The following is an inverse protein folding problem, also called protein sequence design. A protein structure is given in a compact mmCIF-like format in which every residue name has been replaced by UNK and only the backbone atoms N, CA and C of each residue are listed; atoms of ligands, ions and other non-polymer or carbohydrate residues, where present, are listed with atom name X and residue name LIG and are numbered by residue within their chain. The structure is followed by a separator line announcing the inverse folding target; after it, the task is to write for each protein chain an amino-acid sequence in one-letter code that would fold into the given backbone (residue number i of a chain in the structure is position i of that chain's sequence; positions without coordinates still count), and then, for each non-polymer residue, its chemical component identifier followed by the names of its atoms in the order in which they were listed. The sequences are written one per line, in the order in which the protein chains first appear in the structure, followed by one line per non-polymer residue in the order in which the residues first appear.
data_IF_931049067388
#
_entry.id   IF_931049067388
#
_cell.length_a   1.000
_cell.length_b   1.000
_cell.length_c   1.000
_cell.angle_alpha   90.00
_cell.angle_beta   90.00
_cell.angle_gamma   90.00
#
_symmetry.space_group_name_H-M   'P 1'
#
loop_
_entity.id
_entity.type
_entity.pdbx_description
1 polymer ?
#
# COMPACT_ATOMS: atom_id res chain seq x y z
N UNK A 1 22.53 3.81 8.53
CA UNK A 1 20.75 3.49 8.90
C UNK A 1 20.35 3.27 7.08
N UNK A 2 19.67 2.50 7.02
CA UNK A 2 19.15 1.80 5.82
C UNK A 2 18.22 3.56 4.98
N UNK A 3 18.49 4.14 4.65
CA UNK A 3 17.68 5.51 4.29
C UNK A 3 16.53 5.01 3.23
N UNK A 4 17.18 3.91 2.69
CA UNK A 4 16.13 3.62 1.32
C UNK A 4 15.23 3.14 1.23
N UNK A 5 15.13 2.17 2.44
CA UNK A 5 14.37 0.85 3.48
C UNK A 5 13.08 2.09 3.85
N UNK A 6 13.47 2.59 4.28
CA UNK A 6 12.34 4.08 5.22
C UNK A 6 12.10 4.76 4.22
N UNK A 7 12.01 5.32 2.76
CA UNK A 7 11.67 5.98 1.85
C UNK A 7 10.64 4.67 1.35
N UNK A 8 10.61 3.55 0.79
CA UNK A 8 9.73 2.85 0.90
C UNK A 8 8.90 2.33 1.41
N UNK A 9 9.16 2.21 2.97
CA UNK A 9 8.39 1.90 3.72
C UNK A 9 6.96 2.80 4.03
N UNK A 10 7.53 4.18 3.84
CA UNK A 10 6.34 5.57 3.65
C UNK A 10 6.33 5.56 2.50
N UNK A 11 6.43 5.20 1.33
CA UNK A 11 5.69 5.13 0.48
C UNK A 11 4.44 4.12 0.57
N UNK A 12 4.74 3.14 1.13
CA UNK A 12 3.88 2.02 1.30
C UNK A 12 2.42 2.77 1.71
N UNK A 13 2.97 2.87 3.14
CA UNK A 13 2.07 3.84 4.28
C UNK A 13 1.20 4.35 3.74
N UNK A 14 1.85 5.48 2.58
CA UNK A 14 0.93 6.52 1.59
C UNK A 14 0.34 5.92 0.61
N UNK A 15 0.36 4.87 -0.21
CA UNK A 15 -0.30 3.81 -0.68
C UNK A 15 -1.73 3.22 0.13
N UNK A 16 -0.92 2.90 1.06
CA UNK A 16 -2.19 2.03 2.04
C UNK A 16 -3.44 2.97 2.53
N UNK A 17 -3.03 4.24 3.09
CA UNK A 17 -3.93 4.90 3.62
C UNK A 17 -4.57 5.54 2.16
N UNK A 18 -4.35 5.80 1.26
CA UNK A 18 -5.26 5.97 -0.26
C UNK A 18 -6.10 4.88 -0.52
N UNK A 19 -5.71 3.52 -0.22
CA UNK A 19 -6.87 2.67 -0.34
C UNK A 19 -7.64 2.69 0.47
N UNK A 20 -7.62 3.02 1.90
CA UNK A 20 -8.30 3.14 2.92
C UNK A 20 -9.59 4.31 3.19
N UNK A 21 -8.31 5.42 2.35
CA UNK A 21 -9.39 6.72 2.20
C UNK A 21 -10.25 6.29 1.27
N UNK A 22 -10.33 5.74 -0.13
CA UNK A 22 -10.75 6.10 -1.25
C UNK A 22 -11.54 4.49 -1.58
N UNK A 23 -12.05 3.75 -0.66
CA UNK A 23 -12.15 2.74 -0.13
C UNK A 23 -13.35 2.91 0.19
N UNK A 24 -13.31 3.73 1.53
CA UNK A 24 -14.74 4.04 2.38
C UNK A 24 -15.47 4.80 1.90
N UNK A 25 -15.59 5.36 0.79
CA UNK A 25 -17.13 5.90 0.61
C UNK A 25 -18.15 4.96 -0.57
N UNK A 26 -17.20 3.47 -0.97
CA UNK A 26 -18.05 2.82 -1.59
C UNK A 26 -18.89 1.93 -0.76
N UNK A 27 -17.84 2.22 0.66
CA UNK A 27 -19.06 1.22 1.97
C UNK A 27 -19.52 1.75 2.59
N UNK A 28 -19.70 3.26 3.22
CA UNK A 28 -20.45 4.17 3.85
C UNK A 28 -21.20 4.66 3.07
N UNK A 29 -20.88 5.52 2.08
CA UNK A 29 -22.00 6.22 1.29
C UNK A 29 -22.73 5.20 0.14
N UNK A 30 -22.85 4.21 -0.23
CA UNK A 30 -23.18 3.50 -1.22
C UNK A 30 -24.87 3.12 -0.64
N UNK A 31 -24.90 3.55 0.80
CA UNK A 31 -26.16 3.34 0.88
C UNK A 31 -26.83 5.09 1.43
N UNK A 32 -26.20 6.06 1.16
CA UNK A 32 -26.35 7.27 1.79
C UNK A 32 -26.45 8.26 0.80
N UNK A 33 -25.21 8.31 -0.15
CA UNK A 33 -25.14 9.18 -1.81
C UNK A 33 -25.95 8.69 -2.65
N UNK A 34 -27.43 9.31 -2.38
CA UNK A 34 -27.97 9.30 -4.05
C UNK A 34 -26.39 10.34 -5.22
N UNK A 35 -26.57 9.31 -6.16
CA UNK A 35 -25.81 9.80 -6.91
C UNK A 35 -26.81 10.83 -7.95
N UNK A 36 -26.56 11.85 -8.28
CA UNK A 36 -27.37 12.68 -9.15
C UNK A 36 -27.11 11.83 -10.88
N UNK A 37 -28.57 12.11 -11.32
CA UNK A 37 -28.59 11.64 -12.27
C UNK A 37 -27.98 12.13 -13.52
N UNK A 38 -27.28 11.53 -14.92
CA UNK A 38 -26.34 12.05 -15.44
C UNK A 38 -24.83 12.16 -15.56
N UNK A 39 -24.18 13.38 -16.51
CA UNK A 39 -22.69 13.55 -15.97
C UNK A 39 -21.96 13.24 -15.08
N UNK A 40 -22.70 14.54 -14.23
CA UNK A 40 -22.41 14.30 -12.73
C UNK A 40 -22.47 13.06 -11.55
N UNK A 41 -23.33 12.22 -11.88
CA UNK A 41 -23.20 10.87 -11.06
C UNK A 41 -22.33 10.13 -11.84
N UNK A 42 -21.87 10.70 -12.78
CA UNK A 42 -21.11 9.13 -13.49
C UNK A 42 -19.47 9.84 -12.80
N UNK A 43 -19.13 11.63 -12.88
CA UNK A 43 -17.75 11.79 -12.55
C UNK A 43 -17.88 11.24 -11.01
N UNK A 44 -18.84 11.78 -10.40
CA UNK A 44 -18.85 11.49 -8.54
C UNK A 44 -18.69 9.57 -9.16
N UNK A 45 -19.28 8.60 -9.73
CA UNK A 45 -18.71 7.48 -9.45
C UNK A 45 -17.38 7.08 -9.86
N UNK A 46 -17.04 7.90 -10.90
CA UNK A 46 -15.60 7.62 -10.87
C UNK A 46 -14.65 7.84 -9.98
N UNK A 47 -14.79 9.30 -9.69
CA UNK A 47 -13.78 9.47 -8.71
C UNK A 47 -14.23 8.74 -7.26
N UNK A 48 -15.42 8.93 -6.81
CA UNK A 48 -15.60 8.78 -5.20
C UNK A 48 -15.96 7.21 -5.19
N UNK A 49 -16.96 6.79 -5.76
CA UNK A 49 -17.69 5.71 -5.43
C UNK A 49 -17.09 3.93 -6.07
N UNK A 50 -16.42 4.33 -7.64
CA UNK A 50 -15.90 3.58 -8.55
C UNK A 50 -14.15 2.87 -8.17
N UNK A 51 -13.77 3.00 -7.01
CA UNK A 51 -12.24 2.85 -6.62
C UNK A 51 -11.77 3.32 -7.63
N UNK A 52 -11.23 3.88 -8.37
CA UNK A 52 -10.17 4.29 -9.21
C UNK A 52 -8.89 4.17 -8.68
N UNK A 53 -8.87 5.32 -7.68
CA UNK A 53 -8.17 5.70 -7.09
C UNK A 53 -7.94 4.70 -5.57
N UNK A 54 -9.02 4.07 -5.49
CA UNK A 54 -8.44 2.70 -4.27
C UNK A 54 -7.39 1.70 -4.91
N UNK A 55 -7.82 1.09 -6.31
CA UNK A 55 -6.74 0.54 -7.36
C UNK A 55 -5.84 1.02 -7.93
N UNK A 56 -5.61 2.55 -7.57
CA UNK A 56 -4.36 2.92 -8.07
C UNK A 56 -3.52 3.03 -6.54
N UNK A 57 -3.95 3.01 -5.97
CA UNK A 57 -3.23 2.97 -4.55
C UNK A 57 -2.95 1.30 -4.10
N UNK A 58 -3.70 0.64 -4.42
CA UNK A 58 -3.49 -0.68 -4.59
C UNK A 58 -2.13 -0.89 -4.98
N UNK A 59 -1.92 -0.77 -6.47
CA UNK A 59 -0.82 -0.79 -7.79
C UNK A 59 0.45 -0.04 -6.91
N UNK A 60 -0.14 1.14 -6.36
CA UNK A 60 1.51 1.67 -5.80
C UNK A 60 1.90 0.90 -4.69
N UNK A 61 0.92 0.10 -3.94
CA UNK A 61 1.60 -0.57 -2.98
C UNK A 61 1.86 -1.71 -3.21
N UNK A 62 2.03 -2.68 -4.19
CA UNK A 62 2.52 -3.55 -4.89
C UNK A 62 3.21 -3.80 -5.44
N UNK A 63 4.11 -2.46 -6.07
CA UNK A 63 4.94 -2.04 -6.82
C UNK A 63 6.13 -1.84 -5.51
N UNK A 64 5.77 -1.35 -4.90
CA UNK A 64 6.46 -0.86 -3.01
C UNK A 64 6.91 -2.21 -2.88
N UNK A 65 6.18 -3.13 -2.54
CA UNK A 65 6.38 -4.22 -1.84
C UNK A 65 7.84 -5.17 -3.14
N UNK A 66 7.43 -5.10 -4.15
CA UNK A 66 8.18 -5.32 -5.37
C UNK A 66 9.86 -4.41 -4.94
N UNK A 67 9.91 -3.17 -4.93
CA UNK A 67 10.51 -2.56 -4.78
C UNK A 67 11.52 -2.59 -3.33
N UNK A 68 10.65 -3.10 -2.57
CA UNK A 68 11.16 -3.82 -0.78
C UNK A 68 12.08 -4.89 -1.21
N UNK A 69 11.37 -5.78 -2.10
CA UNK A 69 12.09 -7.53 -2.48
C UNK A 69 13.63 -6.84 -2.77
N UNK A 70 13.48 -5.97 -4.07
CA UNK A 70 14.81 -5.89 -4.75
C UNK A 70 15.81 -4.70 -4.05
N UNK A 71 15.64 -4.01 -3.41
CA UNK A 71 16.13 -3.10 -2.11
C UNK A 71 17.35 -4.20 -1.04
N UNK A 72 16.08 -5.50 -0.69
CA UNK A 72 16.82 -6.28 0.25
C UNK A 72 17.78 -6.96 -0.50
N UNK A 73 17.64 -7.47 -1.66
CA UNK A 73 18.37 -8.72 -2.39
C UNK A 73 19.54 -8.20 -2.78
N UNK A 74 19.60 -6.82 -3.39
CA UNK A 74 20.59 -6.08 -3.33
C UNK A 74 21.75 -5.35 -2.79
N UNK A 75 20.47 -4.67 -1.42
CA UNK A 75 21.90 -4.55 0.00
C UNK A 75 22.46 -5.37 0.58
N UNK A 76 21.77 -7.30 0.19
CA UNK A 76 22.64 -8.02 1.14
C UNK A 76 23.57 -8.82 -0.50
N UNK A 77 23.18 -9.28 -1.70
CA UNK A 77 24.37 -9.82 -2.23
C UNK A 77 25.06 -8.65 -3.04
N UNK A 78 25.29 -7.10 -2.68
CA UNK A 78 26.04 -6.03 -3.00
C UNK A 78 25.80 -5.10 -1.86
N UNK A 79 26.84 -5.46 -1.07
CA UNK A 79 26.75 -4.74 0.09
C UNK A 79 27.67 -3.27 0.11
N UNK A 80 28.87 -3.75 -0.90
CA UNK A 80 29.73 -2.37 -0.95
C UNK A 80 29.57 -1.69 -2.36
N UNK A 81 28.85 -2.05 -2.95
CA UNK A 81 28.24 -1.71 -4.41
C UNK A 81 27.51 -0.84 -4.28
N UNK A 82 28.05 0.94 -4.33
CA UNK A 82 27.48 2.37 -4.53
C UNK A 82 26.38 1.75 -6.30
N UNK A 83 27.16 1.83 -6.99
CA UNK A 83 26.39 1.16 -8.27
C UNK A 83 24.90 0.73 -8.09
N UNK A 84 24.99 -0.64 -7.53
CA UNK A 84 23.92 -1.53 -7.95
C UNK A 84 22.76 -1.25 -6.99
N UNK A 85 23.62 -0.58 -5.65
CA UNK A 85 22.29 -0.80 -4.47
C UNK A 85 20.95 0.48 -5.29
N UNK A 86 20.08 0.40 -4.34
CA UNK A 86 18.82 1.31 -3.93
C UNK A 86 19.21 2.44 -3.49
N UNK A 87 19.41 3.80 -4.04
CA UNK A 87 20.26 4.92 -2.71
C UNK A 87 18.40 6.23 -2.85
N UNK A 88 18.59 6.08 -2.10
CA UNK A 88 17.42 7.55 -2.05
C UNK A 88 17.28 8.50 -3.56
N UNK A 89 18.53 8.92 -3.95
CA UNK A 89 18.44 9.35 -5.16
C UNK A 89 18.27 8.60 -6.10
N UNK A 90 18.52 7.38 -6.06
CA UNK A 90 17.51 6.91 -7.02
C UNK A 90 16.05 6.28 -6.87
N UNK A 91 15.59 6.28 -5.92
CA UNK A 91 14.09 6.44 -5.12
C UNK A 91 13.14 7.61 -5.33
N UNK A 92 14.04 8.72 -5.59
CA UNK A 92 13.75 10.32 -5.97
C UNK A 92 12.84 9.85 -7.27
N UNK A 93 13.50 9.22 -8.18
CA UNK A 93 12.90 8.70 -9.67
C UNK A 93 11.61 7.62 -10.04
N UNK A 94 12.25 6.41 -8.72
CA UNK A 94 11.87 5.45 -9.19
C UNK A 94 10.23 5.71 -8.31
N UNK A 95 10.07 5.97 -7.38
CA UNK A 95 8.90 6.25 -6.48
C UNK A 95 7.75 7.45 -7.35
N UNK A 96 8.09 8.27 -8.08
CA UNK A 96 7.30 8.75 -8.86
C UNK A 96 6.95 7.86 -10.08
N UNK A 97 7.89 7.22 -10.47
CA UNK A 97 7.49 6.63 -11.94
C UNK A 97 6.38 5.20 -12.12
N UNK A 98 6.46 4.69 -10.27
CA UNK A 98 5.67 3.67 -10.23
C UNK A 98 3.99 4.35 -9.98
N UNK A 99 4.15 5.52 -9.54
CA UNK A 99 3.00 6.27 -9.27
C UNK A 99 2.49 6.49 -10.60
N UNK A 100 2.83 7.32 -11.38
CA UNK A 100 2.78 7.76 -13.15
C UNK A 100 2.57 6.09 -13.77
N UNK A 101 2.82 5.40 -13.49
CA UNK A 101 2.46 3.86 -13.63
C UNK A 101 0.88 3.61 -13.36
N UNK A 102 0.93 3.58 -12.02
CA UNK A 102 -0.79 3.33 -11.43
C UNK A 102 -1.72 4.10 -11.89
N UNK A 103 -1.10 5.42 -12.38
CA UNK A 103 -2.75 6.06 -12.96
C UNK A 103 -2.56 5.70 -13.91
N UNK A 104 -1.77 5.58 -14.67
CA UNK A 104 -1.57 4.88 -16.53
C UNK A 104 -2.58 4.05 -16.72
N UNK A 105 -2.17 2.74 -15.67
CA UNK A 105 -2.82 1.51 -15.72
C UNK A 105 -4.45 1.57 -15.21
N UNK A 106 -4.41 2.24 -14.54
CA UNK A 106 -6.11 2.76 -13.81
C UNK A 106 -6.78 3.59 -14.57
N UNK A 107 -5.87 4.89 -16.18
CA UNK A 107 -6.67 5.37 -16.30
C UNK A 107 -7.93 5.19 -17.24
N UNK A 108 -7.85 3.89 -18.04
CA UNK A 108 -8.96 3.52 -18.80
C UNK A 108 -9.78 3.09 -18.41
N UNK A 109 -10.09 2.65 -16.79
CA UNK A 109 -11.09 2.92 -15.86
C UNK A 109 -12.02 3.89 -15.90
N UNK A 110 -11.75 5.27 -15.96
CA UNK A 110 -12.25 6.43 -16.45
C UNK A 110 -13.21 6.53 -17.21
N UNK A 111 -13.15 5.53 -18.79
CA UNK A 111 -13.65 5.14 -20.07
C UNK A 111 -15.11 4.16 -19.84
N UNK A 112 -14.74 3.21 -18.86
CA UNK A 112 -15.46 2.19 -18.95
C UNK A 112 -16.72 2.31 -18.17
N UNK A 113 -15.95 2.64 -16.64
CA UNK A 113 -17.19 3.11 -15.51
C UNK A 113 -18.32 3.99 -15.72
N UNK A 114 -19.45 3.45 -14.97
CA UNK A 114 -20.88 3.75 -15.33
C UNK A 114 -21.63 4.14 -14.48
N UNK A 115 -22.57 5.15 -13.98
CA UNK A 115 -23.29 5.00 -12.76
C UNK A 115 -24.86 4.21 -13.02
N UNK A 116 -24.94 3.13 -13.14
CA UNK A 116 -26.38 2.48 -12.81
C UNK A 116 -27.31 2.77 -11.91
N UNK A 117 -28.46 3.56 -12.25
CA UNK A 117 -29.80 3.90 -11.50
C UNK A 117 -30.13 2.77 -10.96
N UNK A 118 -30.43 1.15 -11.72
CA UNK A 118 -31.19 0.38 -11.08
C UNK A 118 -30.28 -0.35 -10.20
N UNK A 119 -29.25 -0.69 -10.34
CA UNK A 119 -28.70 -0.91 -9.36
C UNK A 119 -28.06 -0.81 -8.14
N UNK A 120 -28.36 1.11 -8.35
CA UNK A 120 -27.52 2.48 -7.53
C UNK A 120 -26.39 2.14 -7.31
N UNK A 121 -25.01 1.58 -8.10
CA UNK A 121 -23.82 1.20 -7.98
C UNK A 121 -22.94 1.69 -8.97
N UNK A 122 -21.93 1.74 -9.00
CA UNK A 122 -20.59 2.00 -9.72
C UNK A 122 -20.61 0.59 -10.75
N UNK A 123 -20.93 0.36 -11.90
CA UNK A 123 -20.72 -0.70 -12.90
C UNK A 123 -20.05 -0.43 -13.92
N UNK A 124 -18.77 -1.64 -14.45
CA UNK A 124 -18.31 -1.45 -15.84
C UNK A 124 -18.99 -1.67 -16.44
N UNK A 125 -18.79 -0.95 -17.66
CA UNK A 125 -19.67 -0.94 -19.11
C UNK A 125 -18.75 -1.94 -20.04
N UNK A 126 -18.93 -3.00 -19.98
CA UNK A 126 -17.93 -3.31 -20.95
C UNK A 126 -18.64 -3.67 -22.33
N UNK A 127 -17.96 -3.12 -23.43
CA UNK A 127 -18.11 -2.69 -24.92
C UNK A 127 -18.68 -4.12 -25.89
N UNK A 128 -17.61 -5.18 -25.69
CA UNK A 128 -18.15 -6.31 -25.94
C UNK A 128 -17.58 -7.71 -25.23
N UNK A 129 -18.25 -8.98 -24.76
CA UNK A 129 -17.64 -9.90 -23.98
C UNK A 129 -15.91 -10.11 -23.84
N UNK A 130 -15.26 -10.04 -25.41
CA UNK A 130 -13.89 -10.29 -25.24
C UNK A 130 -13.08 -8.99 -24.04
N UNK A 131 -13.36 -7.57 -24.25
CA UNK A 131 -12.96 -6.63 -23.45
C UNK A 131 -12.88 -6.92 -22.19
N UNK A 132 -13.92 -7.34 -21.48
CA UNK A 132 -13.93 -8.04 -20.20
C UNK A 132 -12.69 -9.14 -19.68
N UNK A 133 -12.82 -10.12 -20.34
CA UNK A 133 -11.68 -11.18 -20.44
C UNK A 133 -10.45 -10.45 -20.89
N UNK A 134 -9.89 -9.76 -21.80
CA UNK A 134 -8.77 -9.06 -21.82
C UNK A 134 -8.47 -8.49 -20.46
N UNK A 135 -9.39 -7.21 -20.63
CA UNK A 135 -9.33 -6.66 -19.29
C UNK A 135 -8.84 -7.27 -17.62
N UNK A 136 -9.91 -8.53 -17.59
CA UNK A 136 -9.93 -9.42 -16.24
C UNK A 136 -8.18 -10.07 -16.20
N UNK A 137 -7.76 -10.29 -17.33
CA UNK A 137 -6.27 -11.27 -17.75
C UNK A 137 -4.87 -9.91 -17.31
N UNK A 138 -5.79 -9.08 -18.38
CA UNK A 138 -4.49 -8.01 -17.93
C UNK A 138 -3.64 -7.78 -16.56
N UNK A 139 -5.00 -7.39 -15.81
CA UNK A 139 -4.93 -6.74 -14.18
C UNK A 139 -4.46 -7.83 -13.70
N UNK A 140 -5.04 -8.94 -13.45
CA UNK A 140 -4.54 -10.53 -13.05
C UNK A 140 -3.12 -10.35 -12.67
N UNK A 141 -2.51 -10.12 -14.59
CA UNK A 141 -1.15 -10.08 -14.43
C UNK A 141 -0.27 -8.74 -14.08
N UNK A 142 -0.74 -8.13 -13.73
CA UNK A 142 -0.27 -6.49 -13.24
C UNK A 142 -0.54 -6.07 -11.85
N UNK A 143 -1.26 -6.77 -11.35
CA UNK A 143 -1.96 -6.83 -9.84
C UNK A 143 -1.78 -8.14 -8.98
N UNK A 144 -0.93 -9.26 -9.64
CA UNK A 144 -1.13 -10.31 -9.02
C UNK A 144 0.10 -11.17 -9.64
N UNK A 145 0.20 -11.95 -10.51
CA UNK A 145 0.82 -12.69 -11.11
C UNK A 145 2.45 -11.99 -11.54
N UNK A 146 2.70 -11.04 -12.08
CA UNK A 146 3.88 -10.27 -12.11
C UNK A 146 4.93 -10.08 -11.17
N UNK A 147 3.96 -9.09 -9.96
CA UNK A 147 4.84 -8.48 -8.40
C UNK A 147 4.90 -10.20 -7.90
N UNK A 148 3.79 -10.95 -7.36
CA UNK A 148 3.95 -12.56 -6.73
C UNK A 148 5.08 -13.21 -7.44
N UNK A 149 5.24 -13.23 -8.69
CA UNK A 149 6.66 -13.89 -9.59
C UNK A 149 8.05 -13.40 -9.30
N UNK A 150 7.87 -11.73 -9.35
CA UNK A 150 9.13 -11.05 -9.04
C UNK A 150 9.72 -11.33 -7.38
N UNK A 151 8.49 -11.47 -6.97
CA UNK A 151 8.88 -11.00 -5.24
C UNK A 151 9.47 -12.85 -4.80
N UNK A 152 8.48 -13.90 -5.00
CA UNK A 152 9.11 -15.06 -5.34
C UNK A 152 10.13 -15.31 -6.06
N UNK A 153 10.89 -14.96 -6.93
CA UNK A 153 12.13 -15.46 -7.62
C UNK A 153 13.22 -14.70 -6.62
N UNK A 154 12.87 -13.50 -5.91
CA UNK A 154 13.99 -12.29 -5.65
C UNK A 154 13.97 -13.04 -4.09
N UNK A 155 13.07 -13.26 -3.10
CA UNK A 155 13.30 -13.72 -2.02
C UNK A 155 13.61 -15.34 -2.08
N UNK A 156 13.26 -15.99 -2.84
CA UNK A 156 13.94 -17.78 -2.88
C UNK A 156 15.60 -16.95 -3.02
N UNK A 157 16.23 -16.77 -3.73
CA UNK A 157 17.41 -15.96 -4.19
C UNK A 157 17.90 -15.64 -2.73
N UNK A 158 17.14 -14.52 -2.26
CA UNK A 158 17.56 -13.92 -1.08
C UNK A 158 17.71 -14.81 0.00
N UNK A 159 16.96 -15.65 0.28
CA UNK A 159 16.76 -16.89 1.51
C UNK A 159 17.70 -17.90 1.02
N UNK A 160 18.71 -18.03 -0.27
CA UNK A 160 19.31 -19.03 -0.76
C UNK A 160 20.71 -18.23 0.07
N UNK A 161 21.01 -17.38 0.07
CA UNK A 161 21.83 -16.29 0.23
C UNK A 161 22.21 -16.07 1.70
N UNK A 162 21.27 -15.97 2.40
CA UNK A 162 21.41 -15.50 4.07
C UNK A 162 21.33 -16.98 4.55
N UNK A 163 20.85 -17.95 4.19
CA UNK A 163 20.44 -19.16 5.11
C UNK A 163 22.10 -20.02 4.82
N UNK A 164 22.41 -20.11 3.42
CA UNK A 164 22.97 -21.44 2.94
C UNK A 164 24.26 -20.90 2.25
N UNK A 165 24.42 -19.78 1.89
CA UNK A 165 25.44 -19.41 1.19
C UNK A 165 26.77 -18.83 2.57
N UNK A 166 26.29 -18.31 3.44
CA UNK A 166 27.12 -17.71 4.22
C UNK A 166 27.17 -18.59 5.64
N UNK A 167 27.01 -20.19 5.96
CA UNK A 167 27.06 -21.41 6.56
C UNK A 167 29.03 -21.86 6.95
N UNK A 168 29.72 -21.02 6.14
CA UNK A 168 31.04 -21.62 5.69
C UNK A 168 32.26 -20.67 6.83
N UNK A 169 31.31 -19.67 7.32
CA UNK A 169 32.79 -18.55 7.52
C UNK A 169 32.25 -18.20 9.20
N UNK A 170 33.68 -18.56 10.03
CA UNK A 170 34.02 -18.26 10.91
C UNK A 170 32.95 -16.72 11.24
N UNK A 171 32.51 -16.71 11.65
CA UNK A 171 32.18 -15.11 11.47
C UNK A 171 31.98 -14.48 12.78
N UNK A 172 32.44 -12.97 13.11
CA UNK A 172 32.97 -12.81 14.85
C UNK A 172 31.38 -12.25 15.22
N UNK A 173 31.47 -12.08 16.21
CA UNK A 173 30.17 -11.54 17.20
C UNK A 173 29.70 -10.79 16.70
N UNK A 174 30.61 -9.24 16.23
CA UNK A 174 29.66 -8.36 15.31
C UNK A 174 28.98 -8.88 14.28
N UNK A 175 29.40 -9.75 13.28
CA UNK A 175 28.74 -9.89 12.27
C UNK A 175 27.85 -10.66 12.41
N UNK A 176 27.73 -12.21 13.29
CA UNK A 176 26.70 -12.35 13.78
C UNK A 176 25.48 -11.78 14.25
N UNK A 177 25.74 -10.96 14.72
CA UNK A 177 24.63 -9.83 15.17
C UNK A 177 24.34 -8.98 13.88
N UNK A 178 24.69 -8.54 12.99
CA UNK A 178 24.52 -7.95 11.56
C UNK A 178 23.79 -9.16 10.84
N UNK A 179 24.08 -10.04 10.56
CA UNK A 179 23.19 -11.37 10.20
C UNK A 179 22.08 -11.73 10.71
N UNK A 180 21.87 -11.59 11.84
CA UNK A 180 20.54 -11.89 12.88
C UNK A 180 19.79 -10.29 12.67
N UNK A 181 20.53 -9.34 12.83
CA UNK A 181 19.27 -8.28 12.00
C UNK A 181 18.93 -8.05 10.29
N UNK A 182 19.36 -8.84 9.87
CA UNK A 182 19.43 -9.07 8.23
C UNK A 182 18.46 -10.31 7.74
N UNK A 183 18.58 -10.92 8.59
CA UNK A 183 17.70 -12.17 8.60
C UNK A 183 16.15 -11.90 9.15
N UNK A 184 16.18 -10.81 10.32
CA UNK A 184 14.87 -10.72 11.15
C UNK A 184 14.45 -10.01 10.09
N UNK A 185 15.00 -8.75 9.56
CA UNK A 185 14.47 -8.11 8.76
C UNK A 185 14.11 -8.44 7.06
N UNK A 186 14.60 -9.27 6.93
CA UNK A 186 14.04 -10.28 5.70
C UNK A 186 12.91 -11.10 5.73
N UNK A 187 12.70 -11.74 7.28
CA UNK A 187 11.37 -12.55 7.81
C UNK A 187 10.30 -12.07 7.12
N UNK A 188 10.56 -10.56 8.31
CA UNK A 188 9.64 -9.52 8.12
C UNK A 188 9.06 -9.20 7.00
N UNK A 189 9.79 -8.71 5.68
CA UNK A 189 9.38 -8.83 4.31
C UNK A 189 8.89 -9.65 3.78
N UNK A 190 9.68 -11.22 3.74
CA UNK A 190 8.90 -11.81 3.09
C UNK A 190 7.14 -12.30 4.13
N UNK A 191 6.72 -12.39 5.15
CA UNK A 191 5.79 -12.33 6.09
C UNK A 191 4.76 -11.49 4.89
N UNK A 192 5.07 -9.88 4.77
CA UNK A 192 4.61 -9.16 4.15
C UNK A 192 4.09 -9.49 3.04
N UNK A 193 4.86 -9.94 2.37
CA UNK A 193 4.37 -10.27 0.58
C UNK A 193 3.82 -11.67 0.82
N UNK A 194 4.13 -12.26 1.45
CA UNK A 194 3.05 -13.71 1.69
C UNK A 194 1.21 -13.28 1.75
N UNK A 195 1.49 -12.24 2.80
CA UNK A 195 0.16 -11.73 3.37
C UNK A 195 -0.48 -11.44 1.72
N UNK A 196 0.21 -10.44 1.25
CA UNK A 196 -0.15 -9.67 -0.21
C UNK A 196 -0.78 -11.03 -0.76
N UNK A 197 -0.17 -12.05 -0.95
CA UNK A 197 -0.62 -13.46 -1.98
C UNK A 197 -1.94 -13.89 -1.80
N UNK A 198 -1.55 -14.23 -0.53
CA UNK A 198 -3.10 -14.98 0.30
C UNK A 198 -4.23 -13.90 -0.15
N UNK A 199 -3.96 -12.23 0.45
CA UNK A 199 -5.32 -11.30 0.13
C UNK A 199 -5.32 -11.12 -1.20
N UNK A 200 -4.69 -11.17 -2.60
CA UNK A 200 -4.57 -10.85 -3.76
C UNK A 200 -5.10 -11.94 -4.19
N UNK A 201 -5.05 -13.05 -3.83
CA UNK A 201 -5.48 -14.41 -4.63
C UNK A 201 -6.78 -14.41 -5.03
N UNK A 202 -8.10 -14.61 -4.34
CA UNK A 202 -9.07 -14.22 -4.23
C UNK A 202 -9.98 -13.63 -5.36
N UNK A 203 -9.15 -12.29 -5.18
CA UNK A 203 -9.17 -11.11 -6.21
C UNK A 203 -9.26 -11.65 -7.44
N UNK A 204 -7.97 -12.17 -8.17
CA UNK A 204 -7.25 -12.52 -9.27
C UNK A 204 -8.75 -13.71 -9.45
N UNK A 205 -8.59 -14.91 -8.94
CA UNK A 205 -9.28 -15.77 -8.92
C UNK A 205 -10.95 -15.24 -9.26
N UNK A 206 -11.24 -14.46 -8.68
CA UNK A 206 -13.06 -13.99 -8.80
C UNK A 206 -13.14 -12.81 -10.25
N UNK A 207 -12.46 -12.26 -10.40
CA UNK A 207 -12.07 -11.28 -11.74
C UNK A 207 -11.89 -12.43 -13.13
N UNK A 208 -11.13 -13.45 -13.11
CA UNK A 208 -11.17 -14.31 -13.67
C UNK A 208 -11.87 -15.28 -13.99
N UNK A 209 -12.93 -15.70 -13.46
CA UNK A 209 -13.81 -16.54 -12.85
C UNK A 209 -15.41 -16.23 -13.67
N UNK A 210 -15.60 -14.24 -12.92
CA UNK A 210 -16.40 -13.68 -13.89
C UNK A 210 -16.05 -12.95 -15.05
N UNK A 211 -15.17 -13.39 -15.79
CA UNK A 211 -14.40 -13.13 -17.42
C UNK A 211 -14.61 -13.93 -17.98
N UNK A 212 -14.44 -15.80 -17.46
CA UNK A 212 -14.45 -17.02 -18.58
C UNK A 212 -15.75 -17.80 -18.22
N UNK A 213 -16.40 -17.65 -17.29
CA UNK A 213 -17.33 -18.25 -16.41
C UNK A 213 -18.81 -17.03 -17.39
N UNK A 214 -20.08 -18.35 -17.64
CA UNK A 214 -21.58 -17.24 -17.93
C UNK A 214 -22.22 -17.80 -17.27
N UNK A 215 -21.68 -18.15 -15.62
CA UNK A 215 -22.35 -18.04 -14.44
C UNK A 215 -21.62 -16.45 -13.68
N UNK A 216 -22.58 -15.98 -12.99
CA UNK A 216 -22.19 -14.79 -12.19
C UNK A 216 -22.12 -15.13 -10.96
N UNK A 217 -21.17 -15.01 -10.34
CA UNK A 217 -20.56 -15.11 -8.94
C UNK A 217 -21.45 -13.83 -8.21
N UNK A 218 -21.93 -14.34 -7.07
CA UNK A 218 -23.02 -13.73 -6.44
C UNK A 218 -21.88 -12.60 -5.90
N UNK A 219 -22.78 -11.62 -6.18
CA UNK A 219 -22.28 -9.63 -5.56
C UNK A 219 -21.67 -9.97 -4.23
N UNK A 220 -21.60 -10.68 -3.66
CA UNK A 220 -21.73 -11.03 -2.02
C UNK A 220 -19.85 -11.35 -2.09
N UNK A 221 -19.39 -12.25 -3.44
CA UNK A 221 -18.30 -12.56 -3.45
C UNK A 221 -16.65 -11.58 -3.90
N UNK A 222 -17.53 -11.04 -4.89
CA UNK A 222 -16.55 -9.81 -5.67
C UNK A 222 -16.71 -8.58 -4.10
N UNK A 223 -17.44 -8.32 -3.81
CA UNK A 223 -17.68 -7.36 -2.60
C UNK A 223 -16.31 -7.98 -1.62
N UNK A 224 -16.33 -9.26 -1.23
CA UNK A 224 -15.89 -10.12 -0.25
C UNK A 224 -13.71 -10.00 -0.68
N UNK A 225 -13.90 -10.42 -1.86
CA UNK A 225 -12.70 -10.67 -2.89
C UNK A 225 -12.11 -8.93 -2.65
N UNK A 226 -12.60 -8.10 -3.01
CA UNK A 226 -11.84 -6.82 -2.25
C UNK A 226 -11.67 -6.29 -1.18
N UNK A 227 -12.25 -6.80 -0.52
CA UNK A 227 -12.28 -6.08 1.18
C UNK A 227 -10.87 -7.12 1.59
N UNK A 228 -10.98 -8.55 0.81
CA UNK A 228 -9.67 -8.94 1.09
C UNK A 228 -8.49 -8.42 0.84
N UNK A 229 -8.80 -8.03 -0.55
CA UNK A 229 -7.41 -6.93 -1.35
C UNK A 229 -7.08 -5.67 -0.30
N UNK A 230 -7.86 -4.88 0.46
CA UNK A 230 -7.71 -3.55 1.04
C UNK A 230 -7.68 -4.64 2.67
N UNK A 231 -7.28 -5.52 3.28
CA UNK A 231 -7.32 -5.99 4.70
C UNK A 231 -5.35 -5.92 4.18
N UNK A 232 -4.91 -6.33 2.80
CA UNK A 232 -3.40 -6.29 2.72
C UNK A 232 -2.53 -5.02 3.06
N UNK A 233 -3.32 -3.63 2.78
CA UNK A 233 -2.99 -2.55 3.31
C UNK A 233 -3.39 -2.10 4.70
N UNK A 234 -4.14 -3.05 5.39
CA UNK A 234 -4.43 -2.68 6.61
C UNK A 234 -3.52 -3.46 8.02
N UNK A 235 -2.71 -4.47 7.24
CA UNK A 235 -2.01 -5.13 8.06
C UNK A 235 -0.63 -5.09 7.70
N UNK A 236 -0.26 -3.99 7.09
CA UNK A 236 1.27 -3.90 6.67
C UNK A 236 1.47 -2.97 7.84
N UNK A 237 1.09 -1.79 8.62
CA UNK A 237 1.51 -1.41 9.74
C UNK A 237 1.57 -2.30 11.21
N UNK A 238 0.56 -3.32 10.77
CA UNK A 238 0.72 -4.12 12.18
C UNK A 238 1.63 -5.50 12.18
N UNK A 239 2.00 -5.13 10.83
CA UNK A 239 3.30 -6.29 10.74
C UNK A 239 4.59 -5.36 11.41
N UNK A 240 4.71 -4.29 10.98
CA UNK A 240 5.95 -3.52 11.28
C UNK A 240 6.09 -2.84 12.71
N UNK A 241 4.71 -3.04 13.11
CA UNK A 241 4.75 -2.65 14.31
C UNK A 241 4.70 -3.89 15.44
N UNK A 242 4.58 -5.28 15.27
CA UNK A 242 4.72 -6.28 15.81
C UNK A 242 6.36 -6.83 15.96
N UNK A 243 7.06 -6.46 14.82
CA UNK A 243 7.81 -7.46 14.32
C UNK A 243 9.40 -6.28 14.07
N UNK A 244 9.07 -4.97 13.93
CA UNK A 244 9.82 -3.93 14.04
C UNK A 244 10.11 -3.15 15.43
N UNK A 245 11.10 -3.33 15.96
CA UNK A 245 11.69 -2.79 17.65
C UNK A 245 11.67 -1.51 17.02
N UNK A 246 12.11 -0.97 16.04
CA UNK A 246 12.43 0.62 15.67
C UNK A 246 11.15 0.99 15.77
N UNK A 247 10.26 0.36 14.68
CA UNK A 247 9.16 1.25 14.64
C UNK A 247 8.29 1.26 15.60
N UNK A 248 7.99 0.93 16.30
CA UNK A 248 7.55 0.45 17.93
C UNK A 248 7.88 1.72 18.67
N UNK A 249 9.36 1.87 18.18
CA UNK A 249 9.90 3.00 19.11
C UNK A 249 9.16 4.65 18.60
N UNK A 250 9.39 4.72 17.05
CA UNK A 250 9.04 5.99 16.66
C UNK A 250 7.32 6.03 16.61
N UNK A 251 6.69 4.97 16.72
CA UNK A 251 5.15 4.88 17.09
C UNK A 251 4.54 5.22 18.41
N UNK A 252 5.50 4.84 19.72
CA UNK A 252 5.50 5.46 20.61
C UNK A 252 5.89 6.95 20.99
N UNK A 253 6.99 7.14 20.39
CA UNK A 253 7.38 8.57 20.42
C UNK A 253 5.80 9.57 19.41
N UNK A 254 5.53 9.21 18.82
CA UNK A 254 4.17 9.94 17.63
C UNK A 254 3.19 9.97 19.17
N UNK A 255 2.72 8.88 19.54
CA UNK A 255 2.07 8.66 20.28
C UNK A 255 1.82 9.48 21.57
N UNK A 256 3.09 9.58 21.86
CA UNK A 256 3.71 10.27 23.46
C UNK A 256 3.81 11.76 23.25
N UNK A 257 3.82 12.39 22.23
CA UNK A 257 3.86 13.24 21.65
C UNK A 257 2.71 14.52 21.57
N UNK A 258 1.33 12.97 20.54
CA UNK A 258 0.47 13.20 20.39
C UNK A 258 -0.08 13.25 22.13
N UNK A 259 0.33 12.69 22.93
CA UNK A 259 -0.57 13.06 24.37
C UNK A 259 0.42 14.22 25.19
N UNK A 260 1.55 14.48 24.80
CA UNK A 260 1.95 15.83 25.15
C UNK A 260 1.28 17.19 24.34
N UNK A 261 0.91 16.86 23.26
CA UNK A 261 -0.17 17.95 22.61
C UNK A 261 -1.53 17.85 22.89
N UNK A 262 -1.88 17.87 24.14
CA UNK A 262 -3.22 17.96 24.40
C UNK A 262 -3.21 18.27 26.10
N UNK A 263 -1.93 19.06 26.52
CA UNK A 263 -2.41 20.06 27.51
C UNK A 263 -1.27 20.94 27.78
N UNK A 264 -2.00 21.67 27.32
CA UNK A 264 -1.51 23.23 27.36
C UNK A 264 -2.21 24.23 26.89
N UNK A 265 -3.94 24.16 27.38
CA UNK A 265 -4.62 25.68 27.34
C UNK A 265 -3.86 26.68 28.35
N UNK A 266 -3.27 27.45 28.16
CA UNK A 266 -2.33 28.24 29.13
C UNK A 266 -3.76 29.35 29.11
N UNK A 267 -4.48 29.49 30.18
CA UNK A 267 -5.50 30.40 30.33
C UNK A 267 -4.75 31.81 30.54
N UNK A 268 -4.48 32.62 29.61
CA UNK A 268 -3.71 33.97 29.44
C UNK A 268 -4.87 34.91 29.78
N UNK A 269 -5.56 35.20 31.16
CA UNK A 269 -6.55 35.74 31.68
C UNK A 269 -6.24 37.49 32.27
N UNK A 270 -6.02 38.08 31.38
CA UNK A 270 -6.61 39.52 32.16
C UNK A 270 -5.16 40.14 33.11
N UNK A 271 -4.15 40.98 32.50
CA UNK A 271 -3.89 42.22 33.25
C UNK A 271 -4.46 43.40 32.62
N UNK A 272 -5.49 44.36 33.48
CA UNK A 272 -5.93 45.52 32.93
C UNK A 272 -5.56 46.17 33.91
N UNK A 273 -5.06 47.53 32.76
CA UNK A 273 -4.19 49.01 33.43
C UNK A 273 -5.42 49.26 34.53
N UNK A 274 -4.19 50.03 35.62
CA UNK A 274 -4.54 51.69 35.77
C UNK A 274 -3.34 51.82 37.12
N UNK A 275 -2.35 52.71 36.37
CA UNK A 275 -2.44 54.59 36.98
C UNK A 275 -1.62 54.92 38.08
N UNK A 276 -0.61 54.82 38.06
CA UNK A 276 0.04 56.61 38.69
C UNK A 276 0.04 56.92 39.95
N UNK A 277 1.13 57.87 40.30
CA UNK A 277 1.72 57.95 41.26
C UNK A 277 2.32 57.38 42.72
N UNK A 278 3.25 58.06 43.40
CA UNK A 278 4.17 59.18 43.54
C UNK A 278 4.51 59.29 44.86
N UNK A 279 5.78 60.02 45.34
CA UNK A 279 6.45 60.57 46.23
C UNK A 279 6.56 59.47 47.51
N UNK A 280 7.88 59.79 48.36
CA UNK A 280 9.05 60.05 49.14
C UNK A 280 9.58 58.48 48.73
#
# INVERSE_FOLDING_TARGET
MRIPMNYLLVNLAVSDMMVAVFMSPRFVFSQTLNHPRGTLGDYLCKILTGDSFTWTGALASDFTLVCIAVERYLAINYPYSEKKRLTAKKLKYVIPACWLFAIAVNLPAFMYLVYDDNSGSCVPFWPTPNFMKYHSVINSCIFFIFPALIMGVLYTLLVHLLWFKNRTVTTSVTQQAVLKHRRHSTKMVITVSLIYCICWFPNCFAYIYVAFSSKQLFGGVHTASVLMVSLNSAINPIIYSLQSHRFRRHMAALLKRCRRNKVCVHYRGKETNSVQASVV
#
